data_IF_544006279646
#
_entry.id   IF_544006279646
#
_cell.length_a   1.000
_cell.length_b   1.000
_cell.length_c   1.000
_cell.angle_alpha   90.00
_cell.angle_beta   90.00
_cell.angle_gamma   90.00
#
_symmetry.space_group_name_H-M   'P 1'
#
loop_
_entity.id
_entity.type
_entity.pdbx_description
1 polymer ?
#
# COMPACT_ATOMS: atom_id res chain seq x y z
N UNK A 1 1.13 -12.52 -4.19
CA UNK A 1 1.87 -10.83 -4.11
C UNK A 1 1.38 -9.69 -4.53
N UNK A 2 1.65 -8.64 -3.81
CA UNK A 2 0.81 -7.51 -3.56
C UNK A 2 2.02 -6.57 -4.67
N UNK A 3 1.91 -6.06 -5.31
CA UNK A 3 2.52 -5.01 -6.28
C UNK A 3 2.31 -3.50 -5.94
N UNK A 4 3.49 -2.30 -6.18
CA UNK A 4 2.76 -1.23 -6.32
C UNK A 4 3.57 -0.85 -7.42
N UNK A 5 3.31 0.11 -8.24
CA UNK A 5 3.72 0.23 -9.81
C UNK A 5 3.65 1.32 -10.49
N UNK A 6 4.77 2.32 -9.69
CA UNK A 6 4.59 3.77 -10.60
C UNK A 6 4.53 3.68 -12.24
N UNK A 7 3.73 4.68 -12.85
CA UNK A 7 4.23 4.68 -14.11
C UNK A 7 5.50 5.51 -14.17
N UNK A 8 6.33 4.86 -16.07
CA UNK A 8 7.07 5.39 -16.38
C UNK A 8 7.20 7.00 -16.44
N UNK A 9 6.29 7.49 -16.02
CA UNK A 9 6.46 9.17 -16.08
C UNK A 9 6.57 9.95 -14.90
N UNK A 10 6.03 8.93 -14.22
CA UNK A 10 5.88 9.19 -12.67
C UNK A 10 7.38 9.52 -12.11
N UNK A 11 7.54 10.68 -11.67
CA UNK A 11 8.57 12.07 -11.30
C UNK A 11 9.50 12.43 -12.33
N UNK A 12 8.86 12.09 -13.77
CA UNK A 12 9.65 12.93 -14.66
C UNK A 12 9.53 14.87 -15.01
N UNK A 13 8.29 15.14 -14.04
CA UNK A 13 8.21 16.50 -14.12
C UNK A 13 6.98 16.50 -15.45
N UNK A 14 6.38 15.53 -15.81
CA UNK A 14 5.38 15.49 -16.85
C UNK A 14 4.14 15.41 -15.83
N UNK A 15 3.16 16.30 -16.97
CA UNK A 15 2.11 17.13 -16.06
C UNK A 15 1.13 15.82 -15.66
N UNK A 16 0.78 15.94 -14.48
CA UNK A 16 -0.60 14.93 -14.16
C UNK A 16 0.22 13.38 -14.01
N UNK A 17 1.56 13.01 -13.91
CA UNK A 17 2.14 12.02 -14.11
C UNK A 17 2.17 11.01 -13.10
N UNK A 18 2.25 11.74 -11.77
CA UNK A 18 1.87 11.98 -10.41
C UNK A 18 0.89 10.04 -9.95
N UNK A 19 0.82 9.02 -11.03
CA UNK A 19 -0.16 7.79 -10.79
C UNK A 19 0.65 6.54 -10.47
N UNK A 20 0.17 5.71 -9.10
CA UNK A 20 0.62 4.16 -9.42
C UNK A 20 -0.44 3.54 -9.58
N UNK A 21 0.38 2.11 -9.90
CA UNK A 21 -0.75 0.99 -10.34
C UNK A 21 -0.60 0.10 -9.00
N UNK A 22 -1.87 -0.65 -8.38
CA UNK A 22 -1.64 -1.63 -7.47
C UNK A 22 -1.99 -2.67 -8.42
N UNK A 23 -1.43 -3.73 -8.00
CA UNK A 23 -1.39 -5.18 -8.98
C UNK A 23 -1.44 -6.29 -7.64
N UNK A 24 -2.59 -6.89 -7.98
CA UNK A 24 -2.39 -8.78 -7.09
C UNK A 24 -3.75 -9.54 -8.05
N UNK A 25 -3.62 -10.62 -7.54
CA UNK A 25 -4.57 -11.59 -7.82
C UNK A 25 -5.58 -11.28 -6.82
N UNK A 26 -6.73 -10.89 -7.55
CA UNK A 26 -7.58 -10.25 -6.80
C UNK A 26 -8.83 -11.36 -5.76
N UNK A 27 -8.83 -11.18 -4.62
CA UNK A 27 -9.97 -12.14 -3.61
C UNK A 27 -11.03 -11.91 -3.97
N UNK A 28 -11.75 -11.23 -4.46
CA UNK A 28 -13.23 -11.89 -5.24
C UNK A 28 -13.38 -12.65 -6.17
N UNK A 29 -12.49 -12.19 -7.36
CA UNK A 29 -12.72 -12.91 -8.99
C UNK A 29 -11.53 -14.20 -8.94
N UNK A 30 -10.49 -13.97 -8.11
CA UNK A 30 -9.71 -15.23 -8.32
C UNK A 30 -8.57 -14.58 -9.64
N UNK A 31 -9.15 -13.91 -10.19
CA UNK A 31 -8.36 -13.44 -11.48
C UNK A 31 -7.45 -12.43 -11.35
N UNK A 32 -6.48 -11.71 -12.46
CA UNK A 32 -6.14 -10.46 -12.47
C UNK A 32 -6.75 -9.58 -11.72
N UNK A 33 -6.18 -8.47 -10.84
CA UNK A 33 -6.75 -7.22 -10.56
C UNK A 33 -5.69 -6.49 -10.26
N UNK A 34 -5.86 -4.81 -11.08
CA UNK A 34 -5.36 -3.34 -10.84
C UNK A 34 -5.95 -2.62 -10.45
N UNK A 35 -5.70 -1.54 -10.24
CA UNK A 35 -6.38 -0.67 -9.72
C UNK A 35 -4.90 0.66 -9.86
N UNK A 36 -5.96 1.93 -9.97
CA UNK A 36 -4.86 3.33 -10.24
C UNK A 36 -5.09 3.57 -9.16
N UNK A 37 -4.22 4.22 -8.72
CA UNK A 37 -4.94 5.62 -7.64
C UNK A 37 -3.55 6.82 -8.11
N UNK A 38 -3.72 8.10 -8.00
CA UNK A 38 -3.14 9.19 -7.95
C UNK A 38 -2.23 9.58 -6.21
N UNK A 39 -1.82 10.91 -6.48
CA UNK A 39 -1.65 11.05 -4.79
C UNK A 39 0.36 11.71 -4.83
N UNK A 40 0.58 10.89 -3.90
CA UNK A 40 1.92 11.79 -4.13
C UNK A 40 2.67 10.22 -3.72
N UNK A 41 2.27 9.24 -3.12
CA UNK A 41 2.66 8.35 -2.75
C UNK A 41 3.71 7.05 -4.04
N UNK A 42 3.00 7.49 -5.26
CA UNK A 42 3.84 7.13 -6.68
C UNK A 42 5.05 7.69 -6.89
N UNK A 43 4.99 9.12 -7.19
CA UNK A 43 6.04 9.91 -6.87
C UNK A 43 7.15 9.68 -5.52
N UNK A 44 6.63 9.62 -4.63
CA UNK A 44 7.68 8.92 -3.91
C UNK A 44 8.46 8.06 -3.60
N UNK A 45 7.50 6.73 -3.90
CA UNK A 45 8.40 5.83 -4.50
C UNK A 45 9.66 6.15 -5.48
N UNK A 46 9.06 5.90 -6.29
CA UNK A 46 10.59 6.74 -7.60
C UNK A 46 11.69 7.79 -6.82
N UNK A 47 11.16 8.59 -6.02
CA UNK A 47 12.18 9.45 -5.11
C UNK A 47 12.92 9.20 -4.11
N UNK A 48 12.59 8.07 -4.05
CA UNK A 48 12.91 7.01 -2.94
C UNK A 48 14.25 6.38 -3.93
N UNK A 49 13.93 5.40 -5.26
CA UNK A 49 15.10 4.96 -6.03
C UNK A 49 14.21 3.66 -6.80
N UNK A 50 12.77 3.71 -6.24
CA UNK A 50 12.45 2.50 -6.96
C UNK A 50 11.50 2.37 -7.82
N UNK A 51 11.34 1.85 -9.04
CA UNK A 51 10.07 1.67 -10.12
C UNK A 51 9.45 0.56 -9.58
N UNK A 52 9.34 0.43 -8.34
CA UNK A 52 8.39 -0.73 -7.90
C UNK A 52 8.63 -1.88 -6.93
N UNK A 53 7.69 -2.14 -5.86
CA UNK A 53 7.79 -2.86 -4.99
C UNK A 53 6.93 -3.96 -5.03
N UNK A 54 7.79 -4.76 -4.61
CA UNK A 54 6.77 -6.30 -4.60
C UNK A 54 6.62 -7.10 -3.34
N UNK A 55 5.43 -7.03 -2.79
CA UNK A 55 5.32 -7.76 -1.51
C UNK A 55 4.65 -9.27 -2.02
N UNK A 56 5.38 -10.20 -1.04
CA UNK A 56 4.94 -11.29 -1.02
C UNK A 56 5.26 -12.15 0.32
N UNK A 57 4.64 -13.29 1.01
CA UNK A 57 4.78 -13.57 2.33
C UNK A 57 3.45 -12.94 3.06
N UNK A 58 3.69 -13.31 4.57
CA UNK A 58 2.95 -13.14 5.70
C UNK A 58 3.53 -12.13 6.99
N UNK A 59 3.01 -11.40 7.70
CA UNK A 59 4.07 -11.17 8.52
C UNK A 59 3.01 -11.58 9.43
N UNK A 60 3.73 -12.21 11.00
CA UNK A 60 3.11 -12.74 11.85
C UNK A 60 2.09 -11.78 12.54
N UNK A 61 2.36 -10.24 12.72
CA UNK A 61 2.07 -9.28 13.52
C UNK A 61 1.65 -7.70 12.48
N UNK A 62 0.83 -7.29 12.82
CA UNK A 62 0.87 -6.22 12.27
C UNK A 62 2.39 -5.01 12.01
N UNK A 63 2.27 -4.91 10.70
CA UNK A 63 3.79 -3.85 10.37
C UNK A 63 3.39 -3.09 9.07
N UNK A 64 4.71 -2.62 9.12
CA UNK A 64 4.51 -1.59 8.55
C UNK A 64 6.00 -1.14 7.61
N UNK A 65 6.26 -1.90 6.11
CA UNK A 65 7.47 -1.24 5.49
C UNK A 65 7.57 0.14 5.76
N UNK A 66 9.01 0.56 5.82
CA UNK A 66 9.37 2.06 5.81
C UNK A 66 10.62 2.17 4.78
N UNK A 67 10.45 3.07 4.57
CA UNK A 67 11.75 3.30 2.90
C UNK A 67 12.15 4.64 3.53
N UNK A 68 13.84 5.10 3.06
CA UNK A 68 14.28 6.25 3.65
C UNK A 68 15.13 6.33 2.28
N UNK A 69 15.38 6.51 0.99
CA UNK A 69 16.39 6.36 0.45
C UNK A 69 16.49 5.22 0.28
N UNK A 70 18.05 4.83 0.59
CA UNK A 70 18.56 3.17 0.78
C UNK A 70 17.78 2.79 1.81
N UNK A 71 17.31 3.04 2.61
CA UNK A 71 17.32 2.37 4.29
C UNK A 71 15.82 1.98 3.72
N UNK A 72 15.93 0.70 3.76
CA UNK A 72 14.38 -0.48 3.61
C UNK A 72 14.33 -1.13 4.99
N UNK A 73 13.37 -0.66 6.24
CA UNK A 73 12.94 -1.23 7.36
C UNK A 73 11.71 -1.99 7.13
N UNK A 74 11.27 -2.67 7.98
CA UNK A 74 9.71 -3.68 8.77
C UNK A 74 9.83 -3.00 9.64
N UNK A 75 8.74 -2.18 10.75
CA UNK A 75 8.16 -1.68 11.70
C UNK A 75 7.43 -2.05 12.13
N UNK A 76 7.21 -2.15 13.47
CA UNK A 76 5.82 -2.61 13.97
C UNK A 76 5.01 -1.73 13.66
N UNK A 77 3.23 -2.72 13.80
CA UNK A 77 2.04 -1.41 13.07
C UNK A 77 1.22 -1.57 14.33
N UNK A 78 1.44 -2.18 14.80
CA UNK A 78 0.17 -2.67 16.49
C UNK A 78 -0.26 -1.38 16.78
N UNK A 79 0.56 -0.45 16.85
CA UNK A 79 -0.29 0.62 17.77
C UNK A 79 -0.95 1.43 16.26
N UNK A 80 -1.14 1.04 14.92
CA UNK A 80 -1.72 1.87 13.69
C UNK A 80 -3.18 0.59 13.59
N UNK A 81 -3.10 -0.30 14.06
CA UNK A 81 -4.04 -1.18 13.82
C UNK A 81 -5.31 -0.96 14.50
N UNK A 82 -6.39 -1.04 13.93
CA UNK A 82 -7.79 -0.69 13.83
C UNK A 82 -7.76 0.73 13.62
N UNK A 83 -7.03 1.62 13.22
CA UNK A 83 -7.14 3.39 13.04
C UNK A 83 -7.79 3.37 11.54
N UNK A 84 -8.68 4.48 11.34
CA UNK A 84 -8.76 4.55 9.95
C UNK A 84 -7.59 5.09 9.43
N UNK A 85 -8.03 5.58 8.01
CA UNK A 85 -6.62 5.66 6.99
C UNK A 85 -6.25 7.24 7.55
N UNK A 86 -7.21 8.22 7.81
CA UNK A 86 -6.43 9.40 8.20
C UNK A 86 -5.88 9.58 9.48
N UNK A 87 -6.29 8.70 10.53
CA UNK A 87 -5.93 8.70 12.06
C UNK A 87 -4.36 8.07 11.53
N UNK A 88 -4.26 7.08 10.48
CA UNK A 88 -2.62 5.93 10.04
C UNK A 88 -1.87 6.76 9.81
N UNK A 89 -2.39 7.89 8.59
CA UNK A 89 -1.54 8.77 8.36
C UNK A 89 -1.17 9.75 8.95
N UNK A 90 -1.69 10.53 10.20
CA UNK A 90 -1.78 11.63 11.07
C UNK A 90 -0.66 11.10 12.21
N UNK A 91 -1.10 9.63 12.34
CA UNK A 91 -0.26 9.30 13.51
C UNK A 91 1.29 8.94 12.81
N UNK A 92 1.20 8.38 11.64
CA UNK A 92 2.96 8.02 11.07
C UNK A 92 3.61 9.11 10.92
N UNK A 93 2.97 10.52 10.19
CA UNK A 93 3.01 11.85 9.89
C UNK A 93 3.71 12.98 11.59
N UNK A 94 3.08 12.50 12.87
CA UNK A 94 3.40 12.61 14.01
C UNK A 94 4.61 11.84 14.50
N UNK A 95 4.95 10.88 14.18
CA UNK A 95 5.95 9.76 14.35
C UNK A 95 7.19 10.35 13.30
N UNK A 96 7.22 10.24 11.94
CA UNK A 96 8.45 10.68 11.12
C UNK A 96 8.40 11.47 10.35
N UNK A 97 7.49 12.50 10.30
CA UNK A 97 7.21 13.73 9.84
C UNK A 97 6.82 13.81 8.84
N UNK A 98 6.16 14.97 8.45
CA UNK A 98 4.85 15.28 7.03
C UNK A 98 6.00 15.20 5.17
N UNK A 99 6.98 15.04 5.75
CA UNK A 99 7.41 14.35 4.17
C UNK A 99 6.98 12.70 3.99
N UNK A 100 7.06 11.98 4.78
CA UNK A 100 6.61 10.86 4.82
C UNK A 100 5.19 10.51 3.66
N UNK A 101 4.96 9.59 2.70
CA UNK A 101 3.95 9.61 1.53
C UNK A 101 3.24 8.25 2.05
N UNK A 102 2.38 8.49 2.81
CA UNK A 102 1.92 6.95 3.46
C UNK A 102 1.19 6.41 2.38
N UNK A 103 0.74 4.58 2.37
CA UNK A 103 -0.36 3.82 1.33
C UNK A 103 -0.76 3.20 2.04
N UNK A 104 -2.01 2.97 2.92
CA UNK A 104 -2.27 2.46 4.46
C UNK A 104 -3.74 1.68 3.97
N UNK A 105 -4.21 0.90 4.55
CA UNK A 105 -5.11 0.26 4.62
C UNK A 105 -6.20 0.67 5.94
N UNK A 106 -7.53 0.73 5.53
CA UNK A 106 -8.43 0.73 7.25
C UNK A 106 -9.25 -0.53 7.48
N UNK A 107 -10.03 0.09 8.42
CA UNK A 107 -10.61 -1.44 9.57
C UNK A 107 -11.22 -2.46 7.84
N UNK A 108 -11.43 -1.84 7.03
CA UNK A 108 -12.19 -3.14 5.59
C UNK A 108 -10.59 -4.27 5.29
N UNK A 109 -9.76 -3.36 5.07
CA UNK A 109 -8.61 -4.64 4.64
C UNK A 109 -8.07 -5.30 6.03
N UNK A 110 -8.08 -5.03 6.74
CA UNK A 110 -7.92 -5.30 8.11
C UNK A 110 -8.98 -6.92 8.63
N UNK A 111 -9.81 -6.39 8.15
CA UNK A 111 -11.62 -7.19 8.28
C UNK A 111 -11.54 -8.28 7.11
N UNK A 112 -10.29 -8.10 5.95
CA UNK A 112 -10.36 -8.71 4.73
C UNK A 112 -11.60 -8.84 4.19
N UNK A 113 -12.47 -7.67 4.10
CA UNK A 113 -13.23 -6.92 3.20
C UNK A 113 -12.73 -6.90 1.87
N UNK A 114 -13.97 -8.08 1.13
CA UNK A 114 -13.08 -8.71 -0.63
C UNK A 114 -13.65 -7.39 -1.37
N UNK A 115 -13.66 -5.60 -1.21
CA UNK A 115 -14.08 -4.14 -1.68
C UNK A 115 -13.09 -3.68 -0.97
N UNK A 116 -12.10 -3.87 -0.26
CA UNK A 116 -11.34 -2.74 0.58
C UNK A 116 -10.23 -2.39 -0.47
N UNK A 117 -9.92 -1.06 -0.38
CA UNK A 117 -8.69 -0.43 -1.55
C UNK A 117 -7.52 -0.18 -0.29
N UNK A 118 -6.37 0.76 -0.75
CA UNK A 118 -5.65 1.35 -0.06
C UNK A 118 -6.02 2.60 -0.54
N UNK A 119 -5.49 3.46 0.98
CA UNK A 119 -5.42 4.42 0.56
C UNK A 119 -3.98 5.25 0.96
N UNK A 120 -3.90 6.68 -0.21
CA UNK A 120 -3.23 7.62 0.18
C UNK A 120 -3.04 8.85 0.47
N UNK A 121 -2.86 9.89 0.58
CA UNK A 121 -3.18 11.24 0.24
C UNK A 121 -4.19 11.83 1.00
N UNK A 122 -4.67 11.31 2.20
CA UNK A 122 -6.04 12.33 2.86
C UNK A 122 -7.38 11.44 2.23
N UNK A 123 -7.35 10.63 1.05
CA UNK A 123 -8.33 9.77 0.68
C UNK A 123 -8.48 9.18 -1.06
N UNK A 124 -6.80 9.61 -1.37
CA UNK A 124 -6.81 9.08 -2.79
C UNK A 124 -7.38 7.22 -2.61
N UNK A 125 -7.85 6.50 -3.26
CA UNK A 125 -8.07 5.06 -3.01
C UNK A 125 -7.95 4.39 -4.73
N UNK A 126 -6.72 3.01 -3.94
CA UNK A 126 -6.78 2.27 -5.25
C UNK A 126 -7.94 1.44 -4.95
N UNK A 127 -9.21 1.73 -5.80
CA UNK A 127 -10.44 1.33 -4.72
C UNK A 127 -10.85 -0.35 -5.11
N UNK A 128 -10.56 -0.80 -6.10
CA UNK A 128 -11.48 -2.23 -7.12
C UNK A 128 -10.52 -2.82 -6.86
N UNK A 129 -10.96 -4.46 -6.62
CA UNK A 129 -10.43 -5.57 -6.71
C UNK A 129 -9.78 -6.23 -5.52
N UNK A 130 -10.50 -5.49 -4.12
CA UNK A 130 -9.91 -6.13 -2.97
C UNK A 130 -8.51 -5.85 -2.38
N UNK A 131 -7.84 -4.80 -2.85
CA UNK A 131 -6.49 -4.83 -2.80
C UNK A 131 -5.72 -4.46 -1.03
N UNK A 132 -6.69 -4.45 -0.40
CA UNK A 132 -6.77 -4.18 1.19
C UNK A 132 -6.78 -4.90 1.96
N UNK A 133 -7.01 -6.53 1.38
CA UNK A 133 -6.81 -7.60 1.50
C UNK A 133 -5.32 -8.47 1.55
N UNK A 134 -5.03 -8.80 2.81
CA UNK A 134 -4.25 -9.27 2.70
C UNK A 134 -4.55 -10.98 3.21
N UNK A 135 -5.31 -12.16 2.18
CA UNK A 135 -5.84 -12.82 1.60
C UNK A 135 -5.32 -12.80 -0.30
N UNK A 136 -4.05 -13.12 -0.83
CA UNK A 136 -4.16 -13.06 -2.09
C UNK A 136 -4.76 -14.88 -1.64
N UNK A 137 -6.03 -14.58 -3.00
CA UNK A 137 -6.82 -16.47 -2.83
C UNK A 137 -5.39 -17.26 -4.12
N UNK A 138 -4.60 -18.38 -2.84
CA UNK A 138 -4.34 -19.25 -3.34
C UNK A 138 -5.65 -20.51 -2.75
N UNK A 139 -5.88 -21.00 -4.26
CA UNK A 139 -6.74 -22.53 -3.90
C UNK A 139 -6.11 -23.44 -2.96
N UNK A 140 -5.06 -23.56 -2.59
CA UNK A 140 -4.19 -24.26 -1.34
C UNK A 140 -3.70 -23.01 -0.41
N UNK A 141 -4.09 -23.43 0.91
CA UNK A 141 -2.89 -23.49 2.11
C UNK A 141 -2.46 -22.16 2.39
N UNK A 142 -2.38 -21.17 1.76
CA UNK A 142 -1.49 -20.13 2.08
C UNK A 142 -2.18 -18.89 2.95
N UNK A 143 -2.03 -18.65 4.10
CA UNK A 143 -2.58 -17.32 4.73
C UNK A 143 -1.32 -16.26 3.88
N UNK A 144 -1.73 -15.09 3.28
CA UNK A 144 -0.52 -14.07 3.09
C UNK A 144 -1.31 -12.53 3.23
N UNK A 145 -0.57 -11.59 3.92
CA UNK A 145 -0.88 -10.45 5.05
C UNK A 145 0.17 -10.11 5.47
N UNK A 146 0.52 -8.77 4.53
CA UNK A 146 1.68 -7.90 5.03
C UNK A 146 0.20 -6.50 5.23
N UNK A 147 1.12 -5.74 6.70
CA UNK A 147 -0.69 -5.28 6.86
C UNK A 147 -0.79 -3.52 7.03
N UNK A 148 0.71 -2.41 6.97
CA UNK A 148 0.45 -1.63 6.28
C UNK A 148 1.26 -1.00 5.24
N UNK A 149 1.18 -0.18 4.53
CA UNK A 149 2.83 0.74 4.35
C UNK A 149 3.17 1.72 4.15
N UNK A 150 4.32 2.95 4.70
CA UNK A 150 4.73 3.92 4.78
C UNK A 150 5.83 4.07 3.69
N UNK A 151 5.82 5.25 3.15
CA UNK A 151 6.88 5.45 2.12
C UNK A 151 7.01 7.51 2.36
#
# INVERSE_FOLDING_TARGET
>A
MLAFLPGLLTGSGAQFSGRFMVAARSPLTGAWGDANCGGNFGPALRGAGYDGLFISGQAKKPVYLFVDGEKTEIKDASHLWGLDVRQTEETLHEEIGLQAKVACIGPAGERLSLISGIVNDDGRLAARCGRGKGRLAGREGGNYLLRRFVL
#
